data_IF_895439461628
#
_entry.id   IF_895439461628
#
_cell.length_a   1.000
_cell.length_b   1.000
_cell.length_c   1.000
_cell.angle_alpha   90.00
_cell.angle_beta   90.00
_cell.angle_gamma   90.00
#
_symmetry.space_group_name_H-M   'P 1'
#
loop_
_entity.id
_entity.type
_entity.pdbx_description
1 polymer ?
#
# COMPACT_ATOMS: atom_id res chain seq x y z
N UNK A 1 -4.28 4.12 -16.88
CA UNK A 1 -4.29 3.70 -15.42
C UNK A 1 -4.47 2.09 -15.77
N UNK A 2 -3.25 0.82 -15.29
CA UNK A 2 -3.78 -0.07 -15.19
C UNK A 2 -3.62 -1.49 -13.93
N UNK A 3 -3.75 -2.38 -13.68
CA UNK A 3 -3.59 -3.52 -12.81
C UNK A 3 -2.02 -3.24 -11.75
N UNK A 4 -1.58 -2.34 -12.72
CA UNK A 4 0.28 -2.52 -12.44
C UNK A 4 0.51 -0.98 -11.66
N UNK A 5 -0.51 -0.22 -11.87
CA UNK A 5 -0.36 1.69 -11.42
C UNK A 5 -0.95 1.46 -10.05
N UNK A 6 0.37 2.28 -9.43
CA UNK A 6 1.22 2.48 -8.18
C UNK A 6 -0.22 3.13 -7.64
N UNK A 7 -1.01 2.74 -6.22
CA UNK A 7 -2.11 3.47 -6.02
C UNK A 7 -2.22 3.19 -4.33
N UNK A 8 -2.51 4.48 -3.28
CA UNK A 8 -2.72 4.03 -2.02
C UNK A 8 -3.89 3.79 -1.74
N UNK A 9 -4.20 2.82 -0.70
CA UNK A 9 -5.32 2.21 -0.36
C UNK A 9 -5.30 2.68 1.45
N UNK A 10 -6.95 3.29 1.73
CA UNK A 10 -6.56 3.61 3.18
C UNK A 10 -8.13 3.39 3.51
N UNK A 11 -7.93 2.96 4.82
CA UNK A 11 -8.98 2.85 6.00
C UNK A 11 -9.49 3.26 7.04
N UNK A 12 -10.68 3.93 6.78
CA UNK A 12 -10.91 4.41 8.72
C UNK A 12 -10.20 5.09 8.96
N UNK A 13 -9.30 6.22 7.91
CA UNK A 13 -8.67 7.50 8.10
C UNK A 13 -8.95 8.13 9.43
N UNK A 14 -8.27 8.75 10.23
CA UNK A 14 -8.40 9.68 11.36
C UNK A 14 -8.99 8.42 12.87
N UNK A 15 -9.22 7.41 12.37
CA UNK A 15 -9.33 6.22 13.59
C UNK A 15 -8.19 5.75 14.14
N UNK A 16 -8.05 4.93 15.42
CA UNK A 16 -7.17 4.42 15.98
C UNK A 16 -6.55 2.91 15.46
N UNK A 17 -7.71 2.43 14.55
CA UNK A 17 -7.57 1.55 13.87
C UNK A 17 -7.23 1.73 12.00
N UNK A 18 -6.91 2.76 12.06
CA UNK A 18 -6.78 3.61 10.02
C UNK A 18 -5.54 2.50 9.82
N UNK A 19 -5.65 1.98 7.84
CA UNK A 19 -4.32 1.63 7.69
C UNK A 19 -4.85 2.41 6.38
N UNK A 20 -3.52 2.58 5.81
CA UNK A 20 -2.77 3.16 5.25
C UNK A 20 -1.87 2.24 4.18
N UNK A 21 -2.05 1.77 3.31
CA UNK A 21 -1.24 1.08 2.41
C UNK A 21 -1.11 1.24 0.90
N UNK A 22 0.41 1.32 0.52
CA UNK A 22 0.69 1.76 -0.95
C UNK A 22 1.08 0.21 -1.54
N UNK A 23 0.51 0.42 -3.30
CA UNK A 23 1.46 -0.48 -3.81
C UNK A 23 0.59 -0.75 -5.47
N UNK A 24 1.15 -1.86 -6.35
CA UNK A 24 -0.04 -1.75 -7.24
C UNK A 24 -1.42 -2.13 -7.30
N UNK A 25 -2.49 -1.71 -7.88
CA UNK A 25 -3.64 -2.25 -7.98
C UNK A 25 -4.07 -3.33 -7.82
N UNK A 26 -3.33 -4.33 -8.23
CA UNK A 26 -3.33 -5.85 -8.28
C UNK A 26 -3.03 -5.94 -6.68
N UNK A 27 -1.64 -5.62 -6.01
CA UNK A 27 -1.31 -5.96 -4.85
C UNK A 27 -2.63 -5.04 -3.68
N UNK A 28 -3.77 -4.39 -3.82
CA UNK A 28 -4.45 -3.75 -2.80
C UNK A 28 -5.36 -4.71 -3.13
N UNK A 29 -5.50 -4.56 -4.34
CA UNK A 29 -7.31 -5.73 -4.44
C UNK A 29 -6.97 -6.98 -3.48
N UNK A 30 -5.75 -7.47 -3.19
CA UNK A 30 -5.46 -8.61 -2.17
C UNK A 30 -5.12 -7.96 -0.65
N UNK A 31 -5.46 -7.48 -0.19
CA UNK A 31 -5.24 -6.78 1.14
C UNK A 31 -6.62 -6.31 1.42
N UNK A 32 -6.91 -7.19 2.38
CA UNK A 32 -8.12 -7.34 3.52
C UNK A 32 -7.90 -5.56 4.82
N UNK A 33 -8.51 -4.67 4.05
CA UNK A 33 -8.92 -3.36 4.47
C UNK A 33 -9.54 -3.47 5.48
N UNK A 34 -10.27 -4.45 6.05
CA UNK A 34 -11.34 -4.94 6.82
C UNK A 34 -12.63 -3.82 6.90
N UNK A 35 -13.25 -3.02 8.25
CA UNK A 35 -14.31 -2.31 7.79
C UNK A 35 -14.42 -1.02 7.23
N UNK A 36 -15.56 -0.35 6.45
CA UNK A 36 -15.50 0.72 6.00
C UNK A 36 -15.24 1.90 7.13
N UNK A 37 -14.84 3.09 6.81
CA UNK A 37 -15.21 3.43 5.49
C UNK A 37 -13.45 3.22 4.74
N UNK A 38 -13.67 3.24 2.99
CA UNK A 38 -12.09 3.38 1.95
C UNK A 38 -12.29 4.39 1.51
N UNK A 39 -10.89 4.71 1.37
CA UNK A 39 -10.36 5.37 0.13
C UNK A 39 -9.28 5.05 -0.53
N UNK A 40 -9.53 5.15 -2.09
CA UNK A 40 -8.23 5.30 -2.91
C UNK A 40 -7.65 6.35 -3.27
N UNK A 41 -6.47 6.13 -3.60
CA UNK A 41 -5.64 6.97 -4.25
C UNK A 41 -4.86 6.30 -5.66
N UNK A 42 -4.86 7.11 -6.73
CA UNK A 42 -4.27 6.33 -7.95
C UNK A 42 -2.70 7.68 -8.05
N UNK A 43 -1.65 7.17 -7.79
CA UNK A 43 -0.52 7.87 -7.81
C UNK A 43 -0.46 8.29 -9.19
N UNK A 44 0.15 9.44 -9.24
CA UNK A 44 0.65 10.11 -10.48
C UNK A 44 1.98 10.53 -11.07
N UNK A 45 3.13 11.65 -10.88
CA UNK A 45 4.01 12.08 -10.68
C UNK A 45 4.16 12.41 -9.57
N UNK A 46 5.47 12.05 -9.19
CA UNK A 46 5.59 11.98 -7.56
C UNK A 46 7.09 12.85 -7.35
N UNK A 47 7.05 13.67 -6.34
CA UNK A 47 8.36 13.78 -5.71
C UNK A 47 8.78 13.03 -5.01
N UNK A 48 10.35 13.24 -4.96
CA UNK A 48 11.21 12.01 -4.09
C UNK A 48 10.93 11.69 -2.96
N UNK A 49 10.41 12.61 -2.36
CA UNK A 49 9.89 12.58 -0.61
C UNK A 49 8.47 11.80 -1.02
N UNK A 50 7.66 11.89 -1.98
CA UNK A 50 6.31 11.36 -1.95
C UNK A 50 6.92 9.81 -2.16
N UNK A 51 7.75 9.60 -2.62
CA UNK A 51 8.36 8.25 -3.13
C UNK A 51 8.97 7.56 -1.73
N UNK A 52 9.20 8.16 -1.04
CA UNK A 52 9.88 7.74 0.40
C UNK A 52 8.86 6.92 1.56
N UNK A 53 7.60 8.24 1.10
CA UNK A 53 6.48 7.80 1.86
C UNK A 53 5.45 6.87 1.63
N UNK A 54 5.62 6.76 -0.05
CA UNK A 54 4.97 5.58 -0.57
C UNK A 54 5.51 4.00 -0.15
N UNK A 55 6.92 4.34 -0.23
CA UNK A 55 8.04 2.83 0.08
C UNK A 55 7.32 2.77 1.77
N UNK A 56 7.23 3.88 2.88
CA UNK A 56 6.82 3.57 3.96
C UNK A 56 5.42 2.67 4.07
N UNK A 57 4.71 2.98 3.53
CA UNK A 57 3.51 2.04 3.35
C UNK A 57 3.69 0.81 2.46
N UNK A 58 4.18 0.38 1.44
CA UNK A 58 4.55 -0.49 0.72
C UNK A 58 3.69 -1.73 1.44
N UNK A 59 2.98 -2.44 0.48
CA UNK A 59 2.59 -3.93 0.58
C UNK A 59 3.86 -4.54 1.11
N UNK A 60 4.05 -5.08 2.26
CA UNK A 60 5.12 -6.17 2.25
C UNK A 60 4.84 -7.67 1.87
N UNK A 61 5.52 -7.86 0.73
CA UNK A 61 5.28 -9.42 0.12
C UNK A 61 5.04 -10.16 1.50
N UNK A 62 4.60 -11.61 1.85
CA UNK A 62 5.38 -12.28 2.81
C UNK A 62 6.10 -12.85 2.16
N UNK A 63 7.64 -12.14 2.55
CA UNK A 63 8.91 -12.94 2.58
C UNK A 63 8.96 -14.29 2.30
N UNK A 64 8.78 -14.84 1.25
CA UNK A 64 9.17 -16.37 1.08
C UNK A 64 10.80 -16.39 2.01
N UNK A 65 10.20 -17.51 2.93
CA UNK A 65 11.21 -17.74 4.05
C UNK A 65 12.95 -18.02 2.40
N UNK A 66 13.47 -17.54 2.85
CA UNK A 66 15.06 -18.04 2.35
C UNK A 66 15.64 -17.17 3.14
N UNK A 67 16.52 -18.17 4.16
CA UNK A 67 17.85 -18.06 4.43
C UNK A 67 18.22 -16.88 4.73
N UNK A 68 18.33 -16.49 6.04
CA UNK A 68 19.69 -16.67 6.62
C UNK A 68 20.87 -17.08 6.27
N UNK A 69 21.88 -16.92 5.74
CA UNK A 69 23.17 -17.13 6.17
C UNK A 69 23.87 -15.63 6.52
N UNK A 70 24.68 -15.03 7.67
CA UNK A 70 25.48 -15.49 7.95
C UNK A 70 25.21 -14.74 9.41
#
# INVERSE_FOLDING_TARGET
YSEDSICVGFARLGSENQMVVSGSMKQLREVDFGAPLHCLVIVGETHPMEEEMLEFYAVKEKRASLASPE
#
